data_IF_440774382548
#
_entry.id   IF_440774382548
#
_cell.length_a   1.000
_cell.length_b   1.000
_cell.length_c   1.000
_cell.angle_alpha   90.00
_cell.angle_beta   90.00
_cell.angle_gamma   90.00
#
_symmetry.space_group_name_H-M   'P 1'
#
loop_
_entity.id
_entity.type
_entity.pdbx_description
1 polymer ?
#
# COMPACT_ATOMS: atom_id res chain seq x y z
N UNK A 1 -38.00 17.01 -49.40
CA UNK A 1 -37.28 16.10 -49.97
C UNK A 1 -36.66 15.01 -49.91
N UNK A 2 -37.93 13.87 -49.42
CA UNK A 2 -36.63 12.28 -50.21
C UNK A 2 -35.29 12.15 -49.89
N UNK A 3 -35.71 10.67 -48.64
CA UNK A 3 -36.35 9.63 -49.25
C UNK A 3 -35.51 8.95 -47.92
N UNK A 4 -36.53 8.05 -47.47
CA UNK A 4 -36.17 6.58 -47.25
C UNK A 4 -35.15 5.98 -46.10
N UNK A 5 -35.45 5.44 -45.40
CA UNK A 5 -35.55 3.62 -44.82
C UNK A 5 -34.13 2.80 -45.08
N UNK A 6 -34.16 2.24 -43.97
CA UNK A 6 -33.62 0.60 -44.20
C UNK A 6 -33.25 0.39 -42.64
N UNK A 7 -34.11 -0.50 -41.46
CA UNK A 7 -33.87 -1.40 -40.71
C UNK A 7 -32.57 -2.39 -41.13
N UNK A 8 -32.35 -3.28 -40.09
CA UNK A 8 -32.11 -4.60 -39.51
C UNK A 8 -31.31 -4.43 -37.99
N UNK A 9 -31.27 -4.89 -36.75
CA UNK A 9 -32.03 -6.30 -36.75
C UNK A 9 -30.89 -7.10 -36.54
N UNK A 10 -30.40 -6.78 -35.01
CA UNK A 10 -29.00 -7.78 -34.71
C UNK A 10 -30.06 -8.25 -34.00
N UNK A 11 -30.98 -9.81 -34.16
CA UNK A 11 -31.01 -10.59 -32.82
C UNK A 11 -29.92 -11.30 -32.02
N UNK A 12 -29.23 -10.82 -31.23
CA UNK A 12 -28.26 -11.64 -31.05
C UNK A 12 -29.30 -13.24 -30.19
N UNK A 13 -28.43 -14.22 -30.57
CA UNK A 13 -28.96 -15.94 -29.96
C UNK A 13 -28.05 -15.75 -28.56
N UNK A 14 -28.83 -15.94 -27.33
CA UNK A 14 -28.72 -16.95 -25.95
C UNK A 14 -28.62 -18.05 -26.73
N UNK A 15 -27.19 -18.57 -26.38
CA UNK A 15 -26.87 -20.18 -26.41
C UNK A 15 -26.69 -20.53 -24.72
N UNK A 16 -28.14 -21.01 -24.14
CA UNK A 16 -28.16 -21.61 -22.39
C UNK A 16 -27.64 -23.35 -22.66
N UNK A 17 -26.31 -23.13 -22.63
CA UNK A 17 -26.48 -24.76 -22.52
C UNK A 17 -25.67 -25.48 -21.12
N UNK A 18 -26.50 -25.75 -20.04
CA UNK A 18 -26.28 -26.11 -18.99
C UNK A 18 -25.45 -27.37 -19.38
N UNK A 19 -24.58 -28.06 -18.33
CA UNK A 19 -25.38 -28.74 -17.58
C UNK A 19 -24.04 -29.93 -16.69
N UNK A 20 -23.99 -29.64 -15.47
CA UNK A 20 -24.35 -30.79 -14.16
C UNK A 20 -22.35 -31.76 -13.85
N UNK A 21 -22.46 -31.83 -12.87
CA UNK A 21 -21.92 -32.79 -11.87
C UNK A 21 -20.04 -32.69 -11.65
N UNK A 22 -19.62 -32.52 -10.77
CA UNK A 22 -19.20 -34.11 -10.23
C UNK A 22 -18.78 -33.28 -8.31
N UNK A 23 -19.88 -34.07 -7.43
CA UNK A 23 -19.51 -33.95 -6.21
C UNK A 23 -18.35 -34.83 -5.65
N UNK A 24 -17.90 -34.36 -5.11
CA UNK A 24 -16.52 -35.02 -4.20
C UNK A 24 -16.15 -34.56 -2.81
N UNK A 25 -17.00 -34.23 -1.36
CA UNK A 25 -16.65 -35.89 -0.90
C UNK A 25 -15.37 -36.09 -0.11
N UNK A 26 -15.62 -35.03 0.90
CA UNK A 26 -14.56 -35.37 2.08
C UNK A 26 -13.12 -36.19 2.52
N UNK A 27 -11.90 -35.29 3.04
CA UNK A 27 -11.30 -36.00 3.95
C UNK A 27 -11.38 -35.05 4.93
N UNK A 28 -12.09 -35.33 6.16
CA UNK A 28 -11.35 -34.71 7.56
C UNK A 28 -10.21 -35.69 7.73
N UNK A 29 -9.48 -34.84 8.27
CA UNK A 29 -8.64 -35.51 9.41
C UNK A 29 -7.34 -34.54 10.63
N UNK A 30 -8.16 -34.63 11.70
CA UNK A 30 -7.52 -33.80 13.32
C UNK A 30 -6.85 -35.45 13.16
N UNK A 31 -5.03 -35.11 13.37
CA UNK A 31 -4.76 -34.92 14.78
C UNK A 31 -3.38 -34.38 15.32
N UNK A 32 -3.14 -34.70 16.46
CA UNK A 32 -1.80 -34.80 16.75
C UNK A 32 -0.96 -33.24 17.84
N UNK A 33 -1.34 -33.16 18.67
CA UNK A 33 -0.76 -32.30 19.90
C UNK A 33 0.79 -33.59 20.02
N UNK A 34 1.71 -32.98 20.56
CA UNK A 34 1.69 -33.61 22.06
C UNK A 34 2.76 -32.66 22.69
N UNK A 35 2.54 -32.75 23.93
CA UNK A 35 3.25 -31.34 25.08
C UNK A 35 4.82 -31.72 24.86
N UNK A 36 5.41 -30.72 25.99
CA UNK A 36 6.56 -30.55 27.04
C UNK A 36 8.31 -30.83 26.47
N UNK A 37 8.49 -29.49 27.07
CA UNK A 37 9.19 -29.94 27.84
C UNK A 37 10.48 -28.32 28.90
N UNK A 38 9.47 -28.56 29.65
CA UNK A 38 10.38 -27.32 31.04
C UNK A 38 12.01 -27.24 31.29
N UNK A 39 12.55 -26.56 31.97
CA UNK A 39 13.50 -26.76 32.65
C UNK A 39 13.70 -25.47 33.70
N UNK A 40 13.43 -25.78 34.71
CA UNK A 40 13.31 -24.79 36.32
C UNK A 40 15.10 -24.73 36.15
N UNK A 41 15.52 -23.50 36.98
CA UNK A 41 16.44 -23.58 37.73
C UNK A 41 16.61 -21.91 38.06
N UNK A 42 15.93 -21.18 39.52
CA UNK A 42 16.41 -20.69 40.70
C UNK A 42 17.86 -19.86 40.50
N UNK A 43 17.31 -19.50 41.64
CA UNK A 43 18.48 -18.43 42.68
C UNK A 43 19.05 -17.41 42.18
N UNK A 44 19.69 -16.34 42.57
CA UNK A 44 20.15 -15.60 43.73
C UNK A 44 19.96 -14.10 44.02
N UNK A 45 19.34 -13.58 45.16
CA UNK A 45 20.00 -12.62 45.32
C UNK A 45 21.19 -11.88 46.25
N UNK A 46 21.61 -10.76 45.63
CA UNK A 46 22.69 -10.37 46.19
C UNK A 46 22.30 -8.38 45.94
N UNK A 47 22.01 -7.85 46.83
CA UNK A 47 21.71 -6.40 47.16
C UNK A 47 23.40 -6.24 47.81
N UNK A 48 24.43 -4.87 46.68
CA UNK A 48 25.38 -4.08 47.21
C UNK A 48 25.32 -2.91 46.75
N UNK A 49 25.10 -1.36 47.29
CA UNK A 49 25.60 -0.05 47.44
C UNK A 49 26.26 0.38 48.14
N UNK A 50 27.68 0.40 48.23
CA UNK A 50 27.69 2.43 48.28
C UNK A 50 28.92 2.53 46.98
N UNK A 51 28.01 3.80 46.37
CA UNK A 51 28.84 4.94 46.08
C UNK A 51 30.45 5.20 46.33
N UNK A 52 31.04 5.41 45.13
CA UNK A 52 31.95 6.66 44.91
C UNK A 52 31.99 7.46 43.74
N UNK A 53 31.90 8.31 43.37
CA UNK A 53 32.14 9.30 42.30
C UNK A 53 33.42 9.79 42.20
N UNK A 54 33.88 9.64 40.88
CA UNK A 54 34.74 10.92 40.79
C UNK A 54 33.69 12.03 38.83
N UNK A 55 34.27 12.82 39.52
CA UNK A 55 33.63 14.15 38.59
C UNK A 55 33.15 13.94 37.35
N UNK A 56 32.05 14.94 36.68
CA UNK A 56 31.47 14.97 35.65
C UNK A 56 32.79 15.77 35.11
N UNK A 57 33.75 14.76 34.29
CA UNK A 57 34.39 15.52 32.76
C UNK A 57 33.27 15.96 31.64
N UNK A 58 32.92 16.57 31.07
CA UNK A 58 32.36 17.30 30.34
C UNK A 58 32.69 16.75 28.65
N UNK A 59 32.80 15.67 28.68
CA UNK A 59 32.40 15.30 26.73
C UNK A 59 31.52 15.67 26.57
N UNK A 60 31.69 17.00 25.40
CA UNK A 60 30.50 17.16 24.99
C UNK A 60 30.53 16.54 23.55
N UNK A 61 29.31 15.33 23.49
CA UNK A 61 29.41 14.57 22.34
C UNK A 61 28.12 15.66 21.39
N UNK A 62 28.85 15.52 20.42
CA UNK A 62 28.46 16.41 19.74
C UNK A 62 26.58 15.68 19.75
N UNK A 63 25.72 16.22 19.98
CA UNK A 63 24.15 15.48 20.06
C UNK A 63 24.07 15.30 18.50
N UNK A 64 23.95 14.21 17.84
CA UNK A 64 23.28 13.98 16.72
C UNK A 64 21.88 14.69 16.86
N UNK A 65 22.07 15.57 15.99
CA UNK A 65 20.14 16.28 15.61
C UNK A 65 19.57 14.93 15.12
N UNK A 66 19.09 14.56 15.97
CA UNK A 66 17.39 13.25 15.43
C UNK A 66 17.13 14.85 14.28
N UNK A 67 16.90 14.50 13.29
CA UNK A 67 16.24 15.33 12.70
C UNK A 67 15.11 14.84 12.69
N UNK A 68 13.85 15.52 13.22
CA UNK A 68 12.80 14.90 12.96
C UNK A 68 11.99 14.48 11.90
N UNK A 69 11.21 13.29 11.74
CA UNK A 69 11.14 12.76 10.43
C UNK A 69 10.18 13.99 9.48
N UNK A 70 10.73 13.93 8.49
CA UNK A 70 10.01 15.14 7.70
C UNK A 70 8.76 13.68 6.99
N UNK A 71 7.52 14.09 7.54
CA UNK A 71 6.40 13.26 7.39
C UNK A 71 5.90 14.50 6.30
N UNK A 72 5.58 13.90 4.52
CA UNK A 72 4.81 14.20 4.04
C UNK A 72 3.70 13.70 3.41
N UNK A 73 2.13 14.40 3.58
CA UNK A 73 0.78 13.53 4.09
C UNK A 73 -0.32 14.12 2.75
N UNK A 74 -0.80 13.67 2.26
CA UNK A 74 -2.14 13.56 1.10
C UNK A 74 -3.41 12.52 1.62
N UNK A 75 -4.58 13.06 0.45
CA UNK A 75 -5.94 12.19 0.63
C UNK A 75 -5.97 11.73 -0.72
N UNK A 76 -6.33 10.89 -0.79
CA UNK A 76 -6.80 10.47 -2.44
C UNK A 76 -7.69 10.98 -2.70
N UNK A 77 -7.81 11.24 -3.81
CA UNK A 77 -8.83 11.57 -5.08
C UNK A 77 -9.27 10.82 -5.97
N UNK A 78 -10.65 10.36 -6.05
CA UNK A 78 -10.83 9.25 -6.73
C UNK A 78 -10.17 9.48 -8.42
N UNK A 79 -9.64 8.81 -8.72
CA UNK A 79 -9.50 8.83 -10.50
C UNK A 79 -10.55 7.70 -11.40
N UNK A 80 -10.26 6.97 -12.31
CA UNK A 80 -11.09 6.25 -12.86
C UNK A 80 -11.87 5.11 -11.76
N UNK A 81 -11.66 4.75 -10.65
CA UNK A 81 -12.37 4.09 -9.64
C UNK A 81 -12.58 4.73 -8.32
N UNK A 82 -13.63 4.21 -7.76
CA UNK A 82 -13.69 4.79 -6.25
C UNK A 82 -12.61 4.35 -5.21
N UNK A 83 -11.90 5.92 -5.01
CA UNK A 83 -10.59 5.58 -4.02
C UNK A 83 -10.73 6.42 -3.52
N UNK A 84 -10.16 6.67 -2.24
CA UNK A 84 -10.68 7.41 -0.90
C UNK A 84 -8.95 7.14 0.30
N UNK A 85 -9.20 7.86 1.31
CA UNK A 85 -8.31 8.15 2.85
C UNK A 85 -7.56 8.41 2.71
N UNK A 86 -6.13 8.71 3.72
CA UNK A 86 -5.24 9.18 4.22
C UNK A 86 -3.95 8.60 3.27
N UNK A 87 -3.04 9.69 3.29
CA UNK A 87 -1.40 8.28 2.97
C UNK A 87 -0.41 9.77 3.27
N UNK A 88 0.41 8.87 4.16
CA UNK A 88 1.25 9.50 4.73
C UNK A 88 3.31 8.79 4.20
N UNK A 89 4.00 9.65 3.50
CA UNK A 89 5.08 9.49 3.72
C UNK A 89 6.05 9.74 4.66
N UNK A 90 6.49 9.01 5.15
CA UNK A 90 7.20 9.50 6.89
C UNK A 90 8.64 8.48 6.50
N UNK A 91 9.97 9.21 7.04
CA UNK A 91 10.90 9.04 7.35
C UNK A 91 11.39 8.17 8.93
N UNK A 92 11.68 6.94 8.75
CA UNK A 92 11.88 6.74 10.23
C UNK A 92 13.32 6.05 10.19
N UNK A 93 14.59 7.03 10.78
CA UNK A 93 16.19 6.68 11.18
C UNK A 93 16.45 6.16 9.74
N UNK A 94 16.46 7.45 8.62
CA UNK A 94 16.78 6.86 7.22
C UNK A 94 15.69 6.40 6.30
N UNK A 95 14.81 5.67 6.40
CA UNK A 95 13.74 4.42 5.63
C UNK A 95 12.92 5.41 5.70
N UNK A 96 12.40 5.29 4.25
CA UNK A 96 11.51 5.70 4.33
C UNK A 96 10.13 4.33 3.95
N UNK A 97 8.96 5.09 4.31
CA UNK A 97 7.46 4.18 4.69
C UNK A 97 6.58 4.62 3.52
N UNK A 98 5.55 4.31 2.94
CA UNK A 98 4.15 4.91 2.86
C UNK A 98 3.41 3.88 3.67
N UNK A 99 2.27 4.89 4.05
CA UNK A 99 1.45 4.71 5.28
C UNK A 99 0.40 4.81 5.14
N UNK A 100 -1.18 3.98 4.54
CA UNK A 100 -1.95 4.41 4.12
C UNK A 100 -2.95 4.65 5.55
N UNK A 101 -3.81 5.01 5.75
CA UNK A 101 -4.48 5.49 6.71
C UNK A 101 -5.86 4.82 7.00
N UNK A 102 -6.33 4.30 8.16
CA UNK A 102 -7.47 3.51 8.39
C UNK A 102 -8.53 3.57 7.77
N UNK A 103 -9.08 5.02 7.50
CA UNK A 103 -10.29 5.04 6.38
C UNK A 103 -9.32 4.96 4.75
N UNK A 104 -8.37 4.15 4.40
CA UNK A 104 -8.54 3.75 3.23
C UNK A 104 -9.63 2.75 2.82
N UNK A 105 -10.02 3.47 1.52
CA UNK A 105 -10.79 2.24 0.81
C UNK A 105 -10.58 2.27 -0.76
N UNK A 106 -10.49 1.17 -1.73
CA UNK A 106 -10.52 1.31 -3.22
C UNK A 106 -11.05 0.23 -3.95
N UNK A 107 -11.83 0.47 -4.65
CA UNK A 107 -12.43 -0.48 -5.90
C UNK A 107 -11.36 -1.74 -5.99
N UNK A 108 -11.74 -2.57 -5.75
CA UNK A 108 -10.75 -4.09 -6.32
C UNK A 108 -10.35 -3.74 -7.86
N UNK A 109 -9.33 -4.19 -7.92
CA UNK A 109 -8.66 -4.54 -10.07
C UNK A 109 -7.77 -5.75 -9.37
N UNK A 110 -7.53 -6.27 -10.47
CA UNK A 110 -6.95 -7.86 -10.98
C UNK A 110 -5.98 -7.21 -10.68
N UNK A 111 -4.84 -6.12 -11.02
CA UNK A 111 -3.11 -6.10 -11.07
C UNK A 111 -3.00 -4.71 -9.93
N UNK A 112 -3.26 -4.49 -9.11
CA UNK A 112 -3.03 -3.00 -8.62
C UNK A 112 -1.95 -3.16 -7.53
N UNK A 113 -1.35 -1.84 -7.69
CA UNK A 113 0.14 -1.43 -7.36
C UNK A 113 -0.21 0.07 -6.49
N UNK A 114 0.53 0.07 -5.63
CA UNK A 114 0.91 1.66 -4.94
C UNK A 114 2.30 1.59 -5.92
N UNK A 115 2.58 2.85 -6.38
CA UNK A 115 3.66 3.94 -6.85
C UNK A 115 3.58 5.19 -6.46
N UNK A 116 4.56 5.44 -6.87
CA UNK A 116 5.15 7.48 -6.21
C UNK A 116 4.82 7.90 -7.97
N UNK A 117 4.82 8.60 -7.88
CA UNK A 117 4.74 9.86 -8.94
C UNK A 117 5.14 10.72 -8.87
N UNK A 118 5.83 11.46 -10.18
CA UNK A 118 6.55 12.42 -10.10
C UNK A 118 5.16 13.86 -10.34
N UNK A 119 4.47 13.58 -10.94
CA UNK A 119 3.59 14.66 -10.99
C UNK A 119 2.46 15.10 -9.56
N UNK A 120 2.11 15.84 -8.88
CA UNK A 120 2.08 16.07 -7.91
C UNK A 120 0.05 15.71 -7.52
N UNK A 121 -0.64 16.41 -9.48
CA UNK A 121 -1.95 15.90 -9.53
C UNK A 121 -2.17 14.72 -10.75
N UNK A 122 -2.12 13.70 -10.78
CA UNK A 122 -2.51 12.79 -11.53
C UNK A 122 -3.46 12.38 -11.97
N UNK A 123 -4.45 12.96 -11.49
CA UNK A 123 -5.78 12.96 -11.88
C UNK A 123 -6.79 14.00 -12.79
N UNK A 124 -5.99 15.49 -12.15
CA UNK A 124 -5.95 16.26 -12.97
C UNK A 124 -5.04 16.46 -14.64
N UNK A 125 -4.11 15.68 -14.39
CA UNK A 125 -2.85 16.00 -15.72
C UNK A 125 -3.67 14.42 -16.54
N UNK A 126 -4.07 14.13 -16.16
CA UNK A 126 -4.70 12.84 -17.62
C UNK A 126 -5.97 12.76 -17.77
N UNK A 127 -6.18 12.37 -18.92
CA UNK A 127 -7.61 12.12 -19.18
C UNK A 127 -8.56 10.73 -18.72
N UNK A 128 -9.71 10.70 -18.55
CA UNK A 128 -10.48 9.72 -19.18
C UNK A 128 -10.73 9.24 -19.90
N UNK A 129 -11.10 7.69 -20.28
CA UNK A 129 -10.91 6.62 -19.32
C UNK A 129 -9.49 6.05 -19.06
N UNK A 130 -9.59 5.66 -17.83
CA UNK A 130 -8.23 4.89 -17.33
C UNK A 130 -7.25 6.04 -16.81
N UNK A 131 -7.16 7.13 -16.85
CA UNK A 131 -6.23 8.42 -15.93
C UNK A 131 -5.02 7.63 -16.65
N UNK A 132 -4.33 7.17 -17.67
CA UNK A 132 -3.23 5.99 -18.08
C UNK A 132 -1.94 7.43 -17.86
N UNK A 133 -1.14 6.78 -17.30
CA UNK A 133 0.29 7.70 -16.77
C UNK A 133 1.68 6.79 -17.79
N UNK A 134 2.34 7.43 -18.07
CA UNK A 134 3.30 7.61 -19.00
C UNK A 134 4.94 6.39 -18.22
N UNK A 135 5.27 5.53 -19.38
CA UNK A 135 6.13 4.52 -18.48
C UNK A 135 7.39 5.90 -17.93
N UNK A 136 8.29 5.23 -17.22
CA UNK A 136 9.26 6.66 -16.57
C UNK A 136 8.78 8.23 -16.03
N UNK A 137 7.83 7.70 -15.42
CA UNK A 137 6.78 9.42 -14.98
C UNK A 137 6.88 8.81 -13.34
N UNK A 138 6.48 7.46 -12.82
CA UNK A 138 6.65 6.81 -11.73
C UNK A 138 7.39 5.81 -11.24
N UNK A 139 7.50 5.11 -10.12
CA UNK A 139 8.04 4.01 -9.95
C UNK A 139 7.37 2.95 -9.06
N UNK A 140 7.23 1.93 -9.13
CA UNK A 140 6.35 0.56 -8.47
C UNK A 140 6.89 0.42 -7.35
N UNK A 141 6.48 0.40 -6.00
CA UNK A 141 6.51 0.25 -5.05
C UNK A 141 6.32 -1.43 -4.84
N UNK A 142 5.26 -1.79 -4.31
CA UNK A 142 4.91 -2.98 -4.25
C UNK A 142 3.52 -2.91 -4.71
N UNK A 143 2.70 -4.49 -5.11
CA UNK A 143 1.43 -4.80 -5.34
C UNK A 143 0.50 -3.91 -4.30
N UNK A 144 -0.60 -3.74 -4.28
CA UNK A 144 -1.41 -3.52 -3.17
C UNK A 144 -1.93 -4.65 -2.39
N UNK A 145 -1.62 -4.42 -1.08
CA UNK A 145 -2.19 -5.64 -0.20
C UNK A 145 -3.47 -5.90 0.29
N UNK A 146 -4.63 -4.86 0.50
CA UNK A 146 -5.53 -5.09 1.10
C UNK A 146 -6.56 -3.66 0.15
N UNK A 147 -7.37 -3.81 -0.30
CA UNK A 147 -8.03 -2.97 -1.07
C UNK A 147 -9.01 -1.65 0.32
N UNK A 148 -8.83 -1.80 1.57
CA UNK A 148 -9.27 -1.59 2.64
C UNK A 148 -8.30 -1.23 3.85
N UNK A 149 -8.66 -0.22 4.75
CA UNK A 149 -7.58 -0.28 6.07
C UNK A 149 -6.40 0.45 6.03
N UNK A 150 -5.93 0.37 6.94
CA UNK A 150 -3.92 0.28 7.28
C UNK A 150 -3.56 -0.06 6.22
N UNK A 151 -2.47 0.03 5.96
CA UNK A 151 -1.31 -0.64 5.23
C UNK A 151 0.03 0.16 5.24
N UNK A 152 0.96 -0.45 4.99
CA UNK A 152 2.29 0.06 5.08
C UNK A 152 3.37 -0.44 4.10
N UNK A 153 4.42 0.56 3.35
CA UNK A 153 5.04 0.06 2.26
C UNK A 153 6.22 0.29 2.55
N UNK A 154 7.61 -0.34 2.66
CA UNK A 154 9.01 0.49 2.97
C UNK A 154 9.01 0.78 1.27
N UNK A 155 9.75 2.37 1.15
CA UNK A 155 10.10 2.99 -0.19
C UNK A 155 11.42 2.25 -0.03
N UNK A 156 12.13 1.52 -1.01
CA UNK A 156 13.38 0.95 -1.77
C UNK A 156 14.24 1.91 -1.65
N UNK A 157 15.07 1.71 -0.75
CA UNK A 157 16.82 2.75 -0.33
C UNK A 157 17.58 3.69 -1.45
N UNK A 158 17.20 2.67 -3.10
CA UNK A 158 17.32 3.55 -4.01
C UNK A 158 17.03 4.63 -4.55
N UNK A 159 16.03 4.61 -3.90
CA UNK A 159 14.54 6.03 -4.35
C UNK A 159 14.53 6.38 -3.96
N UNK A 160 15.36 7.91 -4.51
CA UNK A 160 14.88 9.09 -3.35
C UNK A 160 13.56 10.00 -3.53
N UNK A 161 12.59 9.52 -2.22
CA UNK A 161 11.39 10.07 -2.36
C UNK A 161 11.06 11.80 -2.86
N UNK A 162 12.06 12.51 -2.68
CA UNK A 162 11.71 13.64 -2.79
C UNK A 162 12.03 13.70 -4.06
N UNK A 163 12.00 13.09 -5.49
CA UNK A 163 12.01 13.19 -6.36
C UNK A 163 10.25 13.19 -7.04
N UNK A 164 9.11 12.75 -6.26
CA UNK A 164 7.77 12.30 -6.62
C UNK A 164 7.08 13.06 -5.00
N UNK A 165 5.99 13.51 -6.12
CA UNK A 165 5.21 14.54 -5.20
C UNK A 165 3.72 14.01 -5.47
N UNK A 166 3.66 12.41 -5.57
CA UNK A 166 2.18 11.86 -5.12
C UNK A 166 2.36 10.88 -5.02
N UNK A 167 1.29 9.89 -4.41
CA UNK A 167 1.27 8.40 -3.95
C UNK A 167 -0.26 8.07 -4.84
N UNK A 168 0.20 7.22 -5.62
CA UNK A 168 -1.39 6.81 -6.68
C UNK A 168 -1.34 5.09 -6.70
N UNK A 169 -2.39 4.79 -6.50
CA UNK A 169 -3.23 3.71 -6.75
C UNK A 169 -2.94 2.99 -8.20
N UNK A 170 -2.63 2.20 -8.74
CA UNK A 170 -3.13 1.89 -10.42
C UNK A 170 -2.78 0.52 -10.79
N UNK A 171 -3.24 -0.20 -11.50
CA UNK A 171 -3.85 -1.19 -12.05
C UNK A 171 -2.66 -1.32 -13.14
N UNK A 172 -1.80 -2.12 -13.36
CA UNK A 172 -0.50 -2.40 -14.31
C UNK A 172 -1.31 -3.07 -15.10
N UNK A 173 -2.48 -3.79 -14.80
CA UNK A 173 -3.07 -4.33 -16.29
C UNK A 173 -3.71 -3.77 -17.40
N UNK A 174 -4.38 -2.79 -16.90
CA UNK A 174 -4.96 -1.65 -17.83
C UNK A 174 -4.50 -0.33 -17.87
N UNK A 175 -3.32 0.02 -16.98
CA UNK A 175 -2.75 1.23 -17.15
C UNK A 175 -3.41 2.16 -16.72
N UNK A 176 -4.59 1.50 -15.71
CA UNK A 176 -5.69 2.50 -15.03
C UNK A 176 -5.52 3.36 -13.37
N UNK A 177 -5.23 4.69 -13.47
CA UNK A 177 -4.89 4.88 -11.94
C UNK A 177 -6.33 5.41 -11.04
N UNK A 178 -6.42 4.50 -10.65
CA UNK A 178 -7.69 4.53 -9.42
C UNK A 178 -7.79 5.60 -8.76
N UNK A 179 -6.82 5.82 -8.09
CA UNK A 179 -7.03 7.33 -7.48
C UNK A 179 -5.45 7.36 -7.09
N UNK A 180 -5.25 8.87 -6.71
CA UNK A 180 -4.03 9.59 -6.54
C UNK A 180 -3.92 10.84 -5.33
N UNK A 181 -3.01 10.61 -4.28
CA UNK A 181 -3.01 11.79 -3.42
C UNK A 181 -1.91 12.92 -3.26
N UNK A 182 -1.67 13.78 -3.61
CA UNK A 182 -0.48 14.88 -3.35
C UNK A 182 0.04 15.03 -2.18
N UNK A 183 1.09 14.48 -1.96
CA UNK A 183 1.87 14.37 -0.72
C UNK A 183 2.42 15.99 -0.21
N UNK A 184 1.98 16.86 0.82
CA UNK A 184 2.57 18.06 1.00
C UNK A 184 3.14 18.34 2.50
#
# INVERSE_FOLDING_TARGET
MLHRFLTAGALSLIAVVGCACATDAAKQDADSSPAATAPTAQVESAAASPEAAPSPESATSPVAETEAPTARSGNFVTGEHETSGGVTLVNEGGQYFIEFAGDFSTDPGPDLFVILHRDPDVIGSTEPPAHAIAEGSYVNIAPLQTTTGSQRYPVPSEIDPSEFESVAIWCREFNATFGSATLQ
#
